data_IF_573934144761
#
_entry.id   IF_573934144761
#
_cell.length_a   1.000
_cell.length_b   1.000
_cell.length_c   1.000
_cell.angle_alpha   90.00
_cell.angle_beta   90.00
_cell.angle_gamma   90.00
#
_symmetry.space_group_name_H-M   'P 1'
#
loop_
_entity.id
_entity.type
_entity.pdbx_description
1 polymer ?
#
# COMPACT_ATOMS: atom_id res chain seq x y z
N UNK A 1 -39.66 17.63 -8.14
CA UNK A 1 -38.84 17.37 -6.52
C UNK A 1 -38.29 18.64 -6.62
N UNK A 2 -38.25 19.27 -5.25
CA UNK A 2 -37.47 20.30 -4.42
C UNK A 2 -36.08 19.85 -3.84
N UNK A 3 -35.33 20.62 -4.94
CA UNK A 3 -33.74 20.51 -4.77
C UNK A 3 -33.45 20.74 -3.28
N UNK A 4 -32.86 20.38 -2.64
CA UNK A 4 -32.37 20.68 -1.30
C UNK A 4 -31.57 21.52 -1.51
N UNK A 5 -31.42 22.68 -1.07
CA UNK A 5 -30.39 23.66 -1.85
C UNK A 5 -28.97 23.59 -0.35
N UNK A 6 -29.64 22.48 0.54
CA UNK A 6 -28.01 22.97 1.46
C UNK A 6 -27.51 21.50 1.63
N UNK A 7 -26.65 21.60 2.57
CA UNK A 7 -25.73 20.90 2.36
C UNK A 7 -25.41 19.29 3.01
N UNK A 8 -26.01 18.71 2.40
CA UNK A 8 -26.38 16.95 2.77
C UNK A 8 -25.79 16.07 3.84
N UNK A 9 -24.12 16.92 4.22
CA UNK A 9 -23.77 16.66 5.44
C UNK A 9 -23.60 17.57 6.99
N UNK A 10 -23.75 18.57 6.56
CA UNK A 10 -23.56 19.53 8.13
C UNK A 10 -25.70 20.27 7.74
N UNK A 11 -26.12 19.95 6.91
CA UNK A 11 -27.51 20.53 6.81
C UNK A 11 -27.59 21.84 7.66
N UNK A 12 -26.56 22.93 7.17
CA UNK A 12 -26.48 24.21 8.11
C UNK A 12 -26.34 25.24 6.50
N UNK A 13 -25.37 25.08 5.64
CA UNK A 13 -25.34 26.12 4.54
C UNK A 13 -25.06 25.29 3.44
N UNK A 14 -25.35 26.26 2.23
CA UNK A 14 -25.73 25.87 0.85
C UNK A 14 -24.38 24.91 0.65
N UNK A 15 -25.12 24.04 -0.65
CA UNK A 15 -24.49 22.97 -0.97
C UNK A 15 -23.64 23.34 -2.46
N UNK A 16 -22.27 24.67 -2.22
CA UNK A 16 -21.60 24.91 -3.25
C UNK A 16 -19.90 24.23 -3.26
N UNK A 17 -19.35 23.90 -4.21
CA UNK A 17 -18.06 23.15 -4.08
C UNK A 17 -17.16 23.81 -3.45
N UNK A 18 -16.71 24.82 -3.02
CA UNK A 18 -16.12 24.98 -1.86
C UNK A 18 -16.43 24.72 -0.82
N UNK A 19 -17.94 24.95 -0.46
CA UNK A 19 -18.11 24.36 0.81
C UNK A 19 -18.34 23.21 0.76
N UNK A 20 -18.30 22.31 0.00
CA UNK A 20 -18.35 20.78 -0.20
C UNK A 20 -16.53 20.50 0.24
N UNK A 21 -15.60 20.68 -0.29
CA UNK A 21 -14.02 20.20 -0.43
C UNK A 21 -13.88 21.05 0.95
N UNK A 22 -14.20 22.31 1.27
CA UNK A 22 -13.19 23.27 2.64
C UNK A 22 -14.33 23.57 3.46
N UNK A 23 -15.24 24.27 3.36
CA UNK A 23 -15.59 25.25 4.37
C UNK A 23 -16.49 24.25 5.19
N UNK A 24 -17.51 23.37 5.11
CA UNK A 24 -18.47 22.45 5.63
C UNK A 24 -16.94 22.17 6.86
N UNK A 25 -18.21 21.93 8.13
CA UNK A 25 -17.10 21.65 9.39
C UNK A 25 -16.83 20.54 9.64
N UNK A 26 -17.47 19.84 9.18
CA UNK A 26 -16.64 18.21 9.35
C UNK A 26 -15.44 18.68 8.03
N UNK A 27 -15.50 19.21 6.62
CA UNK A 27 -14.15 19.50 6.50
C UNK A 27 -13.24 19.59 6.95
N UNK A 28 -13.65 21.34 7.67
CA UNK A 28 -12.49 22.05 8.32
C UNK A 28 -11.93 20.96 9.61
N UNK A 29 -13.19 20.05 10.23
CA UNK A 29 -11.95 19.01 10.62
C UNK A 29 -11.36 18.70 10.33
N UNK A 30 -11.11 17.96 9.01
CA UNK A 30 -9.91 16.94 7.93
C UNK A 30 -8.67 17.96 7.99
N UNK A 31 -9.22 19.15 7.27
CA UNK A 31 -8.06 20.08 7.29
C UNK A 31 -6.93 20.85 8.45
N UNK A 32 -7.48 20.69 9.39
CA UNK A 32 -6.90 21.13 10.76
C UNK A 32 -6.07 19.42 11.25
N UNK A 33 -6.60 18.44 11.34
CA UNK A 33 -5.90 17.58 10.96
C UNK A 33 -5.26 17.61 10.05
N UNK A 34 -4.60 17.63 9.27
CA UNK A 34 -3.74 17.81 7.90
C UNK A 34 -2.40 18.63 8.38
N UNK A 35 -2.90 19.59 9.15
CA UNK A 35 -2.14 20.66 9.95
C UNK A 35 -2.32 21.90 9.18
N UNK A 36 -3.60 22.10 8.58
CA UNK A 36 -3.68 23.58 8.61
C UNK A 36 -4.09 24.38 9.85
N UNK A 37 -3.63 25.62 9.91
CA UNK A 37 -3.74 26.26 10.97
C UNK A 37 -5.14 27.14 10.65
N UNK A 38 -6.14 27.84 11.23
CA UNK A 38 -7.11 27.96 11.58
C UNK A 38 -6.81 29.72 11.33
N UNK A 39 -5.88 29.57 11.83
CA UNK A 39 -5.03 31.52 11.33
C UNK A 39 -4.50 31.66 10.06
N UNK A 40 -4.57 30.79 9.06
CA UNK A 40 -4.44 30.96 7.88
C UNK A 40 -5.37 30.79 6.96
N UNK A 41 -5.66 32.52 6.95
CA UNK A 41 -6.39 33.74 6.25
C UNK A 41 -6.37 33.22 4.76
N UNK A 42 -5.44 32.73 4.05
CA UNK A 42 -5.04 33.02 2.74
C UNK A 42 -5.32 31.34 2.43
N UNK A 43 -5.78 30.25 3.36
CA UNK A 43 -6.26 29.35 2.93
C UNK A 43 -7.80 29.08 3.26
N UNK A 44 -8.25 29.92 3.96
CA UNK A 44 -9.74 30.08 4.35
C UNK A 44 -10.60 30.99 3.74
N UNK A 45 -10.12 32.13 3.06
CA UNK A 45 -10.81 33.16 2.62
C UNK A 45 -10.52 33.33 1.32
N UNK A 46 -9.84 32.36 0.59
CA UNK A 46 -9.54 32.73 -0.81
C UNK A 46 -10.83 32.27 -1.66
N UNK A 47 -11.04 32.51 -3.05
CA UNK A 47 -12.08 31.86 -3.98
C UNK A 47 -11.67 30.31 -4.27
N UNK A 48 -12.15 29.67 -4.73
CA UNK A 48 -12.37 28.21 -5.07
C UNK A 48 -10.92 28.29 -6.08
N UNK A 49 -11.15 29.15 -7.18
CA UNK A 49 -9.81 29.05 -8.47
C UNK A 49 -8.70 29.24 -7.33
N UNK A 50 -8.33 30.02 -6.94
CA UNK A 50 -7.79 31.07 -6.16
C UNK A 50 -6.92 29.71 -5.12
N UNK A 51 -7.73 29.43 -3.93
CA UNK A 51 -7.42 28.34 -3.40
C UNK A 51 -6.68 26.79 -4.13
N UNK A 52 -7.42 26.62 -5.20
CA UNK A 52 -6.61 25.36 -5.75
C UNK A 52 -5.13 25.66 -6.63
N UNK A 53 -5.17 27.20 -6.85
CA UNK A 53 -4.30 27.62 -7.73
C UNK A 53 -2.78 27.34 -6.55
N UNK A 54 -2.92 28.21 -5.31
CA UNK A 54 -1.72 28.27 -4.45
C UNK A 54 -1.84 27.08 -3.68
N UNK A 55 -2.48 26.00 -3.68
CA UNK A 55 -2.42 25.01 -2.53
C UNK A 55 -1.37 23.55 -3.93
N UNK A 56 -2.29 23.90 -4.84
CA UNK A 56 -1.81 23.06 -5.97
C UNK A 56 -0.42 22.94 -6.70
N UNK A 57 -0.27 24.56 -6.77
CA UNK A 57 1.07 24.91 -7.04
C UNK A 57 2.48 24.96 -6.14
N UNK A 58 2.12 25.13 -4.86
CA UNK A 58 2.77 25.30 -3.66
C UNK A 58 4.27 24.86 -3.60
N UNK A 59 5.16 25.18 -3.89
CA UNK A 59 6.52 25.00 -3.68
C UNK A 59 7.24 23.94 -3.11
N UNK A 60 8.22 23.01 -3.25
CA UNK A 60 8.51 21.72 -2.12
C UNK A 60 9.38 22.39 -1.52
N UNK A 61 9.05 22.70 -0.01
CA UNK A 61 10.03 22.94 0.71
C UNK A 61 11.05 21.63 1.09
N UNK A 62 12.16 21.89 0.74
CA UNK A 62 13.37 21.35 1.04
C UNK A 62 13.49 20.36 2.52
N UNK A 63 12.66 20.74 3.03
CA UNK A 63 12.21 20.48 4.93
C UNK A 63 12.22 18.76 4.33
N UNK A 64 13.14 17.61 5.02
CA UNK A 64 12.91 16.14 4.59
C UNK A 64 12.01 15.56 5.53
N UNK A 65 11.13 16.25 6.71
CA UNK A 65 10.37 15.40 7.66
C UNK A 65 8.68 15.76 7.03
N UNK A 66 8.17 16.26 6.12
CA UNK A 66 6.99 16.44 5.39
C UNK A 66 6.65 15.98 4.51
N UNK A 67 5.89 15.37 4.04
CA UNK A 67 5.11 15.10 2.40
C UNK A 67 5.22 16.61 1.67
N UNK A 68 5.67 16.26 0.51
CA UNK A 68 5.14 18.04 -0.55
C UNK A 68 3.69 17.98 0.01
N UNK A 69 3.17 19.15 0.34
CA UNK A 69 2.03 19.93 0.47
C UNK A 69 1.24 19.86 -0.86
N UNK A 70 1.71 20.03 -1.68
CA UNK A 70 1.13 20.35 -3.03
C UNK A 70 0.38 18.68 -3.25
N UNK A 71 1.21 17.33 -3.30
CA UNK A 71 0.84 15.80 -3.22
C UNK A 71 -0.29 15.82 -2.00
N UNK A 72 -0.42 16.04 -0.66
CA UNK A 72 -1.08 15.80 0.22
C UNK A 72 -2.57 16.57 0.05
N UNK A 73 -2.02 17.86 -0.64
CA UNK A 73 -3.68 18.47 -1.12
C UNK A 73 -4.24 17.97 -1.78
N UNK A 74 -3.85 17.20 -3.10
CA UNK A 74 -4.58 16.99 -3.91
C UNK A 74 -5.31 15.29 -3.60
N UNK A 75 -4.43 14.82 -2.98
CA UNK A 75 -5.12 13.42 -2.14
C UNK A 75 -6.14 14.04 -0.85
N UNK A 76 -6.25 15.12 -0.45
CA UNK A 76 -6.89 15.49 0.61
C UNK A 76 -8.04 15.74 -0.07
N UNK A 77 -8.31 16.62 -0.80
CA UNK A 77 -9.72 17.23 -1.70
C UNK A 77 -10.05 15.76 -2.61
N UNK A 78 -9.10 14.84 -3.68
CA UNK A 78 -9.96 13.70 -3.86
C UNK A 78 -10.41 12.79 -3.20
N UNK A 79 -9.96 12.25 -1.76
CA UNK A 79 -10.64 12.14 -0.78
C UNK A 79 -11.62 12.60 0.13
N UNK A 80 -11.98 13.65 0.46
CA UNK A 80 -13.18 14.67 1.06
C UNK A 80 -13.49 14.14 -0.23
N UNK A 81 -13.74 14.33 -1.12
CA UNK A 81 -14.56 14.49 -1.89
C UNK A 81 -15.74 12.91 -1.93
N UNK A 82 -14.24 12.15 -2.59
CA UNK A 82 -14.87 10.58 -2.65
C UNK A 82 -15.65 9.69 -1.27
N UNK A 83 -15.52 10.23 -0.08
CA UNK A 83 -15.68 9.79 1.11
C UNK A 83 -17.64 10.51 1.39
N UNK A 84 -17.41 12.05 1.10
CA UNK A 84 -18.45 12.66 0.84
C UNK A 84 -19.88 12.15 -0.10
N UNK A 85 -19.16 11.61 -1.28
CA UNK A 85 -19.87 11.20 -2.23
C UNK A 85 -20.10 9.83 -1.95
N UNK A 86 -19.15 8.82 -1.35
CA UNK A 86 -20.11 7.77 -0.92
C UNK A 86 -21.06 7.69 0.46
N UNK A 87 -21.09 8.84 1.15
CA UNK A 87 -22.05 8.83 2.40
C UNK A 87 -22.96 9.36 1.27
N UNK A 88 -23.35 10.23 0.58
CA UNK A 88 -24.60 10.80 -0.10
C UNK A 88 -25.12 9.99 -0.93
N UNK A 89 -24.22 9.50 -1.43
CA UNK A 89 -25.30 8.37 -2.56
C UNK A 89 -24.99 6.73 -2.39
N UNK A 90 -24.11 6.04 -1.31
CA UNK A 90 -24.33 5.01 -0.49
C UNK A 90 -24.51 4.84 0.55
N UNK A 91 -25.26 6.01 1.22
CA UNK A 91 -25.28 6.14 3.01
C UNK A 91 -24.13 5.49 4.01
N UNK A 92 -23.07 5.50 3.44
CA UNK A 92 -22.22 5.24 4.32
C UNK A 92 -21.98 6.48 5.38
N UNK A 93 -21.67 5.98 6.28
CA UNK A 93 -21.34 6.91 7.27
C UNK A 93 -19.62 7.99 7.02
N UNK A 94 -19.42 8.59 7.66
CA UNK A 94 -18.35 9.75 7.03
C UNK A 94 -17.00 9.01 7.89
N UNK A 95 -16.03 8.81 7.35
CA UNK A 95 -15.24 8.42 7.67
C UNK A 95 -14.19 9.47 8.99
N UNK A 96 -14.35 9.26 10.32
CA UNK A 96 -13.01 10.12 11.11
C UNK A 96 -12.24 10.23 11.25
N UNK A 97 -11.41 8.96 10.63
CA UNK A 97 -10.18 9.14 10.29
C UNK A 97 -9.71 9.31 8.92
N UNK A 98 -10.58 9.70 8.03
CA UNK A 98 -10.49 10.46 6.99
C UNK A 98 -8.51 10.86 6.94
N UNK A 99 -7.99 11.69 7.53
CA UNK A 99 -7.20 12.70 7.66
C UNK A 99 -5.53 11.27 7.79
N UNK A 100 -5.70 10.34 8.47
CA UNK A 100 -4.96 9.30 8.46
C UNK A 100 -4.84 8.47 7.23
N UNK A 101 -6.04 8.08 6.67
CA UNK A 101 -6.14 7.47 5.23
C UNK A 101 -5.40 8.52 4.45
N UNK A 102 -5.61 9.87 4.16
CA UNK A 102 -5.39 11.07 3.35
C UNK A 102 -4.18 10.03 3.13
N UNK A 103 -2.90 10.84 4.12
CA UNK A 103 -1.51 10.84 4.55
C UNK A 103 -1.17 9.58 4.36
N UNK A 104 -1.69 8.12 4.35
CA UNK A 104 -1.69 6.75 4.00
C UNK A 104 -1.04 7.46 2.51
N UNK A 105 -2.14 7.45 1.89
CA UNK A 105 -1.90 7.60 0.54
C UNK A 105 -1.02 8.60 0.07
N UNK A 106 -0.84 9.36 0.36
CA UNK A 106 0.35 10.19 -0.14
C UNK A 106 1.40 9.51 -0.13
N UNK A 107 1.66 9.14 1.35
CA UNK A 107 3.36 8.13 1.61
C UNK A 107 3.27 7.31 0.61
N UNK A 108 1.88 6.34 0.07
CA UNK A 108 2.31 5.25 -1.19
C UNK A 108 2.56 5.92 -2.34
N UNK A 109 2.06 7.31 -2.63
CA UNK A 109 2.29 7.86 -3.89
C UNK A 109 3.48 8.29 -3.78
N UNK A 110 4.44 9.28 -2.81
CA UNK A 110 5.58 9.47 -2.76
C UNK A 110 6.37 8.33 -2.84
N UNK A 111 5.94 7.32 -2.32
CA UNK A 111 6.99 6.05 -2.85
C UNK A 111 6.95 5.23 -4.09
N UNK A 112 5.84 5.30 -4.78
CA UNK A 112 5.69 4.66 -5.86
C UNK A 112 6.06 5.58 -6.74
N UNK A 113 6.44 6.78 -6.59
CA UNK A 113 6.64 7.91 -7.68
C UNK A 113 8.07 8.17 -7.55
N UNK A 114 8.78 8.01 -6.60
CA UNK A 114 10.20 8.58 -6.39
C UNK A 114 11.21 7.34 -6.91
N UNK A 115 11.33 6.81 -7.58
CA UNK A 115 11.50 5.63 -8.27
C UNK A 115 11.80 6.81 -9.28
N UNK A 116 13.35 6.92 -9.78
CA UNK A 116 13.75 7.63 -11.03
C UNK A 116 12.79 7.39 -12.63
N UNK A 117 12.52 8.11 -12.66
CA UNK A 117 11.64 7.97 -14.18
C UNK A 117 12.61 8.24 -15.42
N UNK A 118 12.86 6.79 -15.75
CA UNK A 118 14.14 6.87 -16.25
C UNK A 118 13.26 7.10 -18.19
N UNK A 119 13.65 7.17 -18.90
CA UNK A 119 12.98 7.48 -20.42
C UNK A 119 12.72 6.28 -20.90
N UNK A 120 11.39 6.10 -21.26
CA UNK A 120 10.60 4.81 -20.66
C UNK A 120 11.01 4.27 -22.48
N UNK A 121 11.72 2.96 -22.49
CA UNK A 121 11.36 2.43 -23.59
C UNK A 121 10.72 0.82 -22.37
N UNK A 122 9.73 0.72 -23.60
CA UNK A 122 8.97 -0.90 -23.21
C UNK A 122 9.71 -1.85 -24.18
N UNK A 123 10.28 -3.02 -22.83
CA UNK A 123 10.70 -3.99 -23.52
C UNK A 123 9.70 -4.80 -22.92
N UNK A 124 9.83 -5.89 -24.23
CA UNK A 124 8.77 -7.24 -23.67
C UNK A 124 9.86 -8.03 -22.30
N UNK A 125 9.70 -8.65 -21.47
CA UNK A 125 10.72 -9.40 -20.26
C UNK A 125 9.56 -10.95 -20.02
N UNK A 126 9.98 -11.82 -20.65
CA UNK A 126 9.56 -13.44 -20.27
C UNK A 126 9.97 -13.53 -18.65
N UNK A 127 8.99 -13.56 -17.76
CA UNK A 127 8.89 -13.56 -16.59
C UNK A 127 8.69 -14.86 -15.50
N UNK A 128 9.32 -15.56 -15.10
CA UNK A 128 8.92 -16.79 -13.83
C UNK A 128 9.40 -16.71 -12.86
N UNK A 129 9.02 -17.62 -11.91
CA UNK A 129 9.38 -17.76 -11.23
C UNK A 129 10.75 -18.73 -10.70
N UNK A 130 11.66 -17.98 -10.56
CA UNK A 130 13.31 -18.71 -10.06
C UNK A 130 13.31 -19.04 -8.83
N UNK A 131 13.97 -20.41 -8.66
CA UNK A 131 14.36 -21.06 -7.35
C UNK A 131 15.98 -20.21 -6.64
N UNK A 132 15.43 -19.97 -5.33
CA UNK A 132 16.31 -19.48 -4.69
C UNK A 132 17.73 -20.72 -4.80
N UNK A 133 19.15 -19.78 -4.30
CA UNK A 133 20.31 -20.67 -4.28
C UNK A 133 20.21 -21.79 -3.34
N UNK A 134 21.17 -22.79 -3.65
CA UNK A 134 21.00 -23.84 -2.51
C UNK A 134 21.17 -23.58 -1.52
N UNK A 135 20.43 -24.23 -0.31
CA UNK A 135 20.24 -24.09 0.56
C UNK A 135 19.31 -23.11 1.66
N UNK A 136 19.45 -21.89 0.36
CA UNK A 136 18.53 -20.86 0.74
C UNK A 136 16.81 -21.04 0.78
N UNK A 137 16.01 -20.97 1.07
CA UNK A 137 15.13 -20.69 1.47
C UNK A 137 14.25 -19.22 0.56
N UNK A 138 13.13 -19.82 -0.01
CA UNK A 138 12.48 -18.84 -0.54
C UNK A 138 11.22 -18.18 -0.37
N UNK A 139 11.00 -16.98 0.37
CA UNK A 139 9.87 -16.39 0.81
C UNK A 139 9.33 -15.42 -0.44
N UNK A 140 7.75 -15.90 -0.95
CA UNK A 140 7.01 -14.66 -1.68
C UNK A 140 5.95 -14.50 -0.56
N UNK A 141 6.01 -13.43 -0.48
CA UNK A 141 4.47 -12.39 0.00
C UNK A 141 3.92 -11.58 -0.74
N UNK A 142 2.69 -11.00 -0.15
CA UNK A 142 1.38 -10.46 -0.87
C UNK A 142 0.45 -9.79 -0.04
N UNK A 143 0.05 -8.61 -0.25
CA UNK A 143 -0.90 -8.20 0.44
C UNK A 143 -2.22 -7.59 -0.28
N UNK A 144 -3.60 -7.78 0.48
CA UNK A 144 -4.64 -7.34 -0.91
C UNK A 144 -5.82 -6.81 0.08
N UNK A 145 -5.31 -5.86 -0.12
CA UNK A 145 -6.99 -4.70 -0.36
C UNK A 145 -7.77 -4.67 -1.11
N UNK A 146 -9.05 -4.83 -0.72
CA UNK A 146 -9.89 -4.53 -1.51
C UNK A 146 -10.89 -3.32 -1.18
N UNK A 147 -10.80 -2.70 -2.77
CA UNK A 147 -11.47 -1.27 -2.65
C UNK A 147 -13.14 -1.78 -2.20
N UNK A 148 -13.28 -0.61 -1.35
CA UNK A 148 -15.14 -0.88 -1.30
C UNK A 148 -14.91 -1.34 0.03
N UNK A 149 -14.55 -2.22 0.94
CA UNK A 149 -14.86 -3.09 1.53
C UNK A 149 -14.61 -3.13 3.11
N UNK A 150 -13.45 -2.21 3.18
CA UNK A 150 -12.94 -1.92 4.48
C UNK A 150 -11.85 -3.24 4.82
N UNK A 151 -11.60 -4.41 3.95
CA UNK A 151 -11.06 -5.68 4.16
C UNK A 151 -10.13 -5.82 3.38
N UNK A 152 -8.76 -5.82 4.36
CA UNK A 152 -7.21 -6.46 3.62
C UNK A 152 -7.24 -8.03 4.49
N UNK A 153 -6.50 -8.11 3.85
CA UNK A 153 -5.55 -9.58 4.28
C UNK A 153 -4.16 -9.88 3.24
N UNK A 154 -3.21 -10.64 3.92
CA UNK A 154 -2.19 -10.85 3.54
C UNK A 154 -2.11 -12.15 3.29
N UNK A 155 -0.78 -13.20 2.87
CA UNK A 155 -0.37 -14.29 2.29
C UNK A 155 0.89 -14.22 2.00
N UNK A 156 1.31 -15.68 2.65
CA UNK A 156 2.66 -15.82 1.92
C UNK A 156 3.11 -17.34 1.80
N UNK A 157 4.31 -17.82 1.24
CA UNK A 157 4.49 -19.04 1.14
C UNK A 157 6.17 -18.93 0.99
N UNK A 158 6.48 -20.07 1.91
CA UNK A 158 8.22 -20.41 2.06
C UNK A 158 8.49 -21.66 1.39
N UNK A 159 9.52 -21.60 0.60
CA UNK A 159 10.08 -22.50 -0.65
C UNK A 159 11.50 -23.16 -0.22
N UNK A 160 11.53 -24.29 -0.46
CA UNK A 160 13.03 -24.68 -0.58
C UNK A 160 13.87 -23.94 -1.97
N UNK A 161 15.43 -24.37 -1.82
CA UNK A 161 15.67 -24.29 -3.07
C UNK A 161 15.76 -25.46 -4.39
N UNK A 162 14.86 -26.67 -4.34
CA UNK A 162 14.38 -27.19 -5.03
C UNK A 162 12.82 -26.73 -5.70
N UNK A 163 12.16 -25.84 -4.93
CA UNK A 163 10.90 -25.23 -5.08
C UNK A 163 9.68 -25.84 -4.45
N UNK A 164 9.97 -26.93 -3.83
CA UNK A 164 9.14 -27.96 -2.47
C UNK A 164 8.67 -26.92 -1.95
N UNK A 165 7.18 -26.69 -1.43
CA UNK A 165 6.21 -26.12 -0.57
C UNK A 165 6.90 -26.66 0.76
N UNK A 166 7.18 -25.98 1.50
CA UNK A 166 7.50 -25.51 3.07
C UNK A 166 6.34 -25.74 4.32
N UNK A 167 5.51 -24.14 3.90
CA UNK A 167 4.51 -23.62 4.67
C UNK A 167 3.54 -22.28 3.87
N UNK A 168 2.83 -22.32 4.48
CA UNK A 168 2.14 -20.51 4.11
C UNK A 168 0.85 -20.56 5.18
N UNK A 169 0.53 -19.28 4.69
CA UNK A 169 -0.37 -18.67 5.58
C UNK A 169 -1.44 -17.37 4.84
N UNK A 170 -2.44 -17.39 5.64
CA UNK A 170 -3.25 -16.74 5.18
C UNK A 170 -3.96 -15.65 6.40
N UNK A 171 -3.86 -14.71 6.32
CA UNK A 171 -4.43 -13.67 7.49
C UNK A 171 -4.73 -11.96 7.18
N UNK A 172 -6.62 -12.40 8.14
CA UNK A 172 -7.03 -10.85 8.14
C UNK A 172 -6.24 -9.89 8.34
N UNK A 173 -6.50 -9.14 8.03
CA UNK A 173 -5.95 -7.64 8.65
C UNK A 173 -6.80 -6.63 8.86
N UNK A 174 -8.18 -6.61 8.22
CA UNK A 174 -9.23 -5.77 8.97
C UNK A 174 -9.51 -4.28 7.95
N UNK A 175 -9.76 -2.94 8.18
CA UNK A 175 -9.56 -1.92 7.65
C UNK A 175 -7.70 -1.17 7.21
N UNK A 176 -7.34 -1.57 6.38
CA UNK A 176 -6.18 -0.82 6.26
C UNK A 176 -6.01 -0.18 4.68
N UNK A 177 -4.51 0.12 4.55
CA UNK A 177 -4.58 0.47 2.71
C UNK A 177 -3.56 -0.55 2.27
N UNK A 178 -3.45 -0.62 0.72
CA UNK A 178 -2.24 -1.33 0.23
C UNK A 178 -1.33 -1.45 0.76
N UNK A 179 -0.63 -0.31 0.53
CA UNK A 179 1.17 -0.12 1.26
C UNK A 179 1.24 -0.89 2.55
N UNK A 180 0.18 -0.58 3.75
CA UNK A 180 0.17 -0.93 5.15
C UNK A 180 0.07 -2.77 4.97
N UNK A 181 -1.05 -2.73 4.37
CA UNK A 181 -1.12 -4.42 3.86
C UNK A 181 0.38 -5.19 3.33
N UNK A 182 0.90 -4.75 2.60
CA UNK A 182 2.05 -5.41 2.33
C UNK A 182 3.06 -5.48 3.24
N UNK A 183 2.98 -4.20 4.40
CA UNK A 183 4.15 -4.52 5.68
C UNK A 183 3.47 -5.56 6.48
N UNK A 184 1.98 -5.72 6.93
CA UNK A 184 1.84 -6.61 7.70
C UNK A 184 1.85 -7.67 6.80
N UNK A 185 1.88 -8.24 5.96
CA UNK A 185 2.30 -9.39 5.34
C UNK A 185 3.94 -10.04 5.57
N UNK A 186 4.27 -9.11 4.89
CA UNK A 186 5.93 -9.05 5.61
C UNK A 186 6.23 -9.60 6.68
N UNK A 187 5.57 -8.63 7.81
CA UNK A 187 5.82 -9.05 9.12
C UNK A 187 5.89 -10.59 9.47
N UNK A 188 4.57 -10.98 8.99
CA UNK A 188 3.80 -11.93 9.84
C UNK A 188 5.02 -13.40 8.75
N UNK A 189 4.72 -13.25 7.83
CA UNK A 189 6.00 -13.93 6.96
C UNK A 189 7.21 -13.99 7.50
N UNK A 190 8.12 -12.94 8.15
CA UNK A 190 9.14 -13.08 8.47
C UNK A 190 9.18 -14.15 10.03
N UNK A 191 7.88 -13.77 10.88
CA UNK A 191 7.72 -14.18 12.35
C UNK A 191 7.42 -15.74 11.73
N UNK A 192 6.77 -16.29 10.68
CA UNK A 192 7.10 -17.58 10.48
C UNK A 192 8.04 -18.21 10.08
N UNK A 193 8.94 -17.85 9.54
CA UNK A 193 9.95 -18.46 8.94
C UNK A 193 11.20 -18.15 10.08
N UNK A 194 10.65 -17.07 11.11
CA UNK A 194 11.82 -17.38 12.36
C UNK A 194 11.10 -18.80 12.88
N UNK A 195 10.17 -19.14 12.80
CA UNK A 195 9.51 -20.52 13.72
C UNK A 195 9.74 -21.42 13.37
N UNK A 196 10.20 -21.20 11.93
CA UNK A 196 10.76 -22.45 11.14
C UNK A 196 12.73 -22.88 11.40
N UNK A 197 12.85 -21.64 12.16
CA UNK A 197 14.44 -21.68 12.19
C UNK A 197 14.36 -21.72 11.05
N UNK A 198 14.72 -20.89 9.98
CA UNK A 198 15.32 -20.51 8.60
C UNK A 198 16.60 -19.63 8.84
N UNK A 199 17.74 -20.08 8.41
CA UNK A 199 19.07 -19.56 8.13
C UNK A 199 19.33 -18.54 7.15
N UNK A 200 18.76 -18.99 5.96
CA UNK A 200 19.07 -18.15 4.54
C UNK A 200 18.05 -17.96 3.78
N UNK A 201 17.71 -16.63 3.71
CA UNK A 201 16.15 -16.34 3.45
C UNK A 201 16.46 -15.56 2.10
N UNK A 202 15.70 -15.76 0.81
CA UNK A 202 15.29 -15.02 -0.04
C UNK A 202 14.00 -14.24 -0.05
N UNK A 203 13.33 -13.15 0.15
CA UNK A 203 12.53 -12.48 0.05
C UNK A 203 11.80 -11.51 -1.03
N UNK A 204 10.38 -12.10 -1.69
CA UNK A 204 10.41 -11.39 -2.54
C UNK A 204 8.93 -11.20 -2.59
N UNK A 205 8.94 -9.83 -3.17
CA UNK A 205 7.46 -9.08 -2.78
C UNK A 205 7.23 -8.24 -4.47
N UNK A 206 6.10 -8.11 -4.88
CA UNK A 206 5.90 -7.61 -5.96
C UNK A 206 5.33 -5.62 -5.49
N UNK A 207 5.88 -5.18 -4.23
CA UNK A 207 5.61 -4.13 -4.18
C UNK A 207 6.67 -3.77 -3.76
N UNK A 208 7.44 -2.47 -4.96
CA UNK A 208 8.59 -2.38 -5.06
C UNK A 208 9.19 -0.80 -3.91
N UNK A 209 7.86 -0.53 -3.53
CA UNK A 209 7.74 0.58 -2.69
C UNK A 209 8.37 0.25 -1.34
N UNK A 210 7.99 -0.77 -0.86
CA UNK A 210 8.36 -1.63 0.37
C UNK A 210 9.56 -2.23 0.31
N UNK A 211 10.46 -2.72 -0.51
CA UNK A 211 11.64 -2.88 -0.96
C UNK A 211 12.62 -2.19 -0.27
N UNK A 212 12.29 -0.67 -1.33
CA UNK A 212 13.18 0.52 -0.86
C UNK A 212 12.95 0.85 0.15
N UNK A 213 11.95 0.97 1.17
CA UNK A 213 11.66 1.34 2.44
C UNK A 213 12.44 0.48 3.26
N UNK A 214 12.72 -0.49 3.21
CA UNK A 214 13.48 -1.96 3.96
C UNK A 214 14.81 -1.61 3.90
N UNK A 215 15.31 -0.99 3.00
CA UNK A 215 16.88 -0.85 2.38
C UNK A 215 17.04 0.53 2.67
N UNK A 216 16.07 1.57 3.01
CA UNK A 216 16.36 2.68 3.40
C UNK A 216 16.48 2.89 4.42
N UNK A 217 17.29 2.91 5.95
CA UNK A 217 17.53 3.16 7.50
C UNK A 217 17.29 3.99 7.60
N UNK A 218 17.60 5.05 6.96
CA UNK A 218 17.39 6.58 7.61
C UNK A 218 15.27 7.10 7.50
N UNK A 219 14.85 6.10 6.43
CA UNK A 219 13.56 6.31 6.59
C UNK A 219 13.00 6.20 7.70
N UNK A 220 11.91 7.41 8.20
CA UNK A 220 10.97 7.58 9.35
C UNK A 220 9.54 8.53 8.79
N UNK A 221 8.48 7.41 9.42
CA UNK A 221 7.50 7.91 9.28
C UNK A 221 6.46 7.41 10.13
N UNK A 222 5.97 8.09 11.14
CA UNK A 222 4.94 8.06 12.50
C UNK A 222 4.04 6.93 12.00
N UNK A 223 3.35 6.77 10.79
CA UNK A 223 2.77 5.30 10.85
C UNK A 223 2.88 4.47 10.39
N UNK A 224 3.91 4.23 9.42
CA UNK A 224 4.10 3.13 9.16
C UNK A 224 5.31 2.28 9.83
N UNK A 225 6.31 3.77 10.55
CA UNK A 225 7.63 3.17 11.36
C UNK A 225 7.93 2.01 12.19
N UNK A 226 6.50 1.60 13.24
CA UNK A 226 6.09 0.63 14.06
C UNK A 226 6.28 -0.59 13.22
N UNK A 227 5.59 -0.76 12.46
CA UNK A 227 5.71 -2.11 11.77
C UNK A 227 6.94 -2.23 10.77
N UNK A 228 7.31 -1.26 10.21
CA UNK A 228 8.61 -1.18 9.20
C UNK A 228 9.83 -1.59 10.62
N UNK A 229 10.33 -1.34 11.52
CA UNK A 229 10.99 -1.12 12.49
C UNK A 229 10.59 -3.14 13.28
N UNK A 230 9.52 -3.61 13.26
CA UNK A 230 8.87 -5.08 13.58
C UNK A 230 9.60 -5.79 12.44
N UNK A 231 9.40 -5.30 11.36
CA UNK A 231 10.41 -6.56 9.96
C UNK A 231 11.26 -6.18 9.76
N UNK A 232 12.08 -4.79 10.09
CA UNK A 232 13.38 -4.92 10.17
C UNK A 232 14.22 -5.49 11.33
N UNK A 233 13.72 -5.52 12.64
CA UNK A 233 13.79 -6.31 13.97
C UNK A 233 14.00 -7.95 13.61
N UNK A 234 12.70 -8.22 12.85
CA UNK A 234 12.69 -9.97 12.68
C UNK A 234 13.37 -10.14 11.48
N UNK A 235 13.96 -9.20 10.52
CA UNK A 235 14.81 -9.71 9.81
C UNK A 235 16.34 -9.89 9.81
N UNK A 236 16.87 -9.08 11.14
CA UNK A 236 17.64 -8.99 11.72
C UNK A 236 18.39 -10.75 12.55
N UNK A 237 17.09 -11.45 12.38
CA UNK A 237 17.28 -12.47 12.72
C UNK A 237 18.38 -14.13 11.81
N UNK A 238 17.84 -13.38 11.00
CA UNK A 238 18.45 -14.60 9.93
C UNK A 238 19.98 -14.55 9.54
N UNK A 239 20.66 -15.04 9.56
CA UNK A 239 22.17 -15.60 9.37
C UNK A 239 22.00 -14.56 8.23
N UNK A 240 21.41 -15.09 6.84
CA UNK A 240 21.24 -14.22 5.84
C UNK A 240 20.14 -13.60 5.35
N UNK A 241 19.64 -12.63 4.76
CA UNK A 241 18.81 -11.91 4.28
C UNK A 241 18.49 -11.32 2.92
N UNK A 242 18.22 -11.57 1.73
CA UNK A 242 17.85 -10.67 0.80
C UNK A 242 16.30 -10.22 0.30
N UNK A 243 16.19 -9.00 0.47
CA UNK A 243 15.08 -8.48 -0.65
C UNK A 243 14.92 -8.15 -1.59
N UNK A 244 14.43 -9.01 -2.17
CA UNK A 244 14.15 -8.39 -4.06
C UNK A 244 12.48 -8.32 -3.76
N UNK A 245 12.62 -7.32 -5.15
CA UNK A 245 11.31 -7.01 -5.84
C UNK A 245 10.98 -8.12 -7.27
N UNK A 246 9.85 -8.62 -7.20
CA UNK A 246 9.51 -9.60 -8.17
C UNK A 246 8.36 -8.94 -9.03
N UNK A 247 8.39 -9.32 -9.97
CA UNK A 247 7.18 -8.55 -10.49
C UNK A 247 5.63 -9.83 -10.26
N UNK A 248 4.25 -9.49 -10.50
CA UNK A 248 2.94 -10.00 -9.99
C UNK A 248 3.25 -11.10 -10.70
N UNK A 249 3.56 -11.59 -12.19
CA UNK A 249 3.76 -12.53 -12.65
C UNK A 249 4.52 -13.88 -11.63
N UNK A 250 5.61 -13.35 -11.16
CA UNK A 250 6.07 -14.68 -10.05
C UNK A 250 5.95 -14.56 -8.83
N UNK A 251 4.67 -13.71 -8.58
CA UNK A 251 3.88 -13.90 -7.10
C UNK A 251 2.84 -13.78 -7.05
N UNK A 252 1.98 -14.70 -7.85
CA UNK A 252 1.04 -15.39 -7.98
C UNK A 252 0.25 -15.96 -7.06
N UNK A 253 1.16 -17.12 -6.34
CA UNK A 253 0.47 -17.35 -5.23
C UNK A 253 0.63 -16.48 -4.26
N UNK A 254 1.64 -16.08 -3.79
CA UNK A 254 1.28 -15.06 -2.78
C UNK A 254 -0.03 -13.95 -2.80
N UNK A 255 -0.43 -13.65 -3.81
CA UNK A 255 -1.55 -12.72 -4.43
C UNK A 255 -2.73 -13.66 -4.11
N UNK A 256 -2.51 -14.95 -4.51
CA UNK A 256 -3.42 -15.68 -4.33
C UNK A 256 -4.16 -16.46 -2.72
N UNK A 257 -2.89 -16.10 -1.89
CA UNK A 257 -3.55 -16.41 -0.49
C UNK A 257 -3.53 -14.95 -0.26
N UNK A 258 -2.92 -13.97 -0.37
CA UNK A 258 -3.44 -12.67 0.29
C UNK A 258 -4.67 -12.23 0.05
N UNK A 259 -5.45 -12.93 -1.26
CA UNK A 259 -6.48 -12.05 -1.57
C UNK A 259 -8.13 -13.44 -0.64
N UNK A 260 -7.29 -14.54 -0.49
CA UNK A 260 -8.02 -15.27 0.16
C UNK A 260 -8.33 -14.97 2.20
N UNK A 261 -6.82 -14.48 2.38
CA UNK A 261 -7.07 -13.88 3.37
C UNK A 261 -7.50 -12.42 4.27
N UNK A 262 -8.03 -11.73 2.84
CA UNK A 262 -8.99 -10.86 2.70
C UNK A 262 -10.31 -11.05 2.87
N UNK A 263 -10.71 -11.84 2.27
CA UNK A 263 -12.24 -12.89 2.15
C UNK A 263 -12.55 -13.59 3.44
N UNK A 264 -11.42 -14.64 4.51
CA UNK A 264 -11.72 -15.48 5.08
C UNK A 264 -12.35 -14.28 6.66
N UNK A 265 -12.91 -15.29 7.19
CA UNK A 265 -13.53 -15.30 8.44
C UNK A 265 -12.97 -15.28 9.82
N UNK A 266 -11.87 -16.06 9.62
CA UNK A 266 -10.50 -16.58 10.55
C UNK A 266 -9.06 -15.78 10.75
N UNK A 267 -8.60 -15.06 11.82
CA UNK A 267 -7.71 -14.01 11.40
C UNK A 267 -6.70 -14.50 11.09
N UNK A 268 -6.44 -15.65 11.57
CA UNK A 268 -4.87 -16.66 10.75
C UNK A 268 -5.06 -17.88 10.52
N UNK A 269 -4.35 -18.61 9.44
CA UNK A 269 -4.50 -20.09 9.10
C UNK A 269 -3.45 -20.09 8.15
N UNK A 270 -2.75 -21.10 8.87
CA UNK A 270 -1.14 -21.73 8.12
C UNK A 270 -1.19 -22.90 7.28
N UNK A 271 -0.83 -23.76 6.89
CA UNK A 271 -0.89 -24.26 6.05
C UNK A 271 0.54 -25.26 5.72
N UNK A 272 0.65 -26.51 5.67
CA UNK A 272 1.86 -27.69 5.72
C UNK A 272 1.70 -28.09 4.29
N UNK A 273 0.69 -27.82 3.40
CA UNK A 273 1.31 -28.24 1.82
C UNK A 273 0.08 -27.49 1.16
N UNK A 274 0.51 -27.11 -0.18
CA UNK A 274 -0.28 -26.36 -1.22
C UNK A 274 -2.13 -26.43 -0.86
N UNK A 275 -2.42 -25.30 -1.06
CA UNK A 275 -4.26 -25.65 -1.13
C UNK A 275 -4.22 -26.16 -2.81
N UNK A 276 -5.54 -26.53 -2.59
CA UNK A 276 -6.08 -27.18 -3.76
C UNK A 276 -6.31 -26.06 -5.35
N UNK A 277 -6.64 -24.88 -4.83
CA UNK A 277 -6.91 -23.64 -5.51
C UNK A 277 -5.67 -23.20 -5.93
N UNK A 278 -4.46 -23.64 -5.26
CA UNK A 278 -3.41 -23.12 -5.78
C UNK A 278 -1.93 -23.82 -6.58
N UNK A 279 -2.68 -25.47 -6.31
CA UNK A 279 -1.86 -26.84 -6.88
C UNK A 279 -1.51 -26.26 -8.39
N UNK A 280 -2.29 -25.79 -9.72
CA UNK A 280 -2.16 -25.47 -10.78
C UNK A 280 -1.24 -24.61 -10.95
N UNK A 281 -1.25 -23.31 -10.24
CA UNK A 281 -0.17 -22.25 -10.12
C UNK A 281 0.77 -22.94 -9.61
N UNK A 282 1.00 -23.25 -8.88
CA UNK A 282 1.89 -24.03 -8.17
C UNK A 282 3.08 -24.80 -9.22
N UNK A 283 2.35 -25.84 -9.85
CA UNK A 283 2.76 -26.53 -10.66
C UNK A 283 3.16 -25.16 -11.64
N UNK A 284 3.16 -24.82 -12.34
CA UNK A 284 3.18 -23.95 -13.47
C UNK A 284 4.89 -23.01 -13.05
N UNK A 285 5.09 -23.01 -11.58
CA UNK A 285 6.44 -22.77 -11.30
C UNK A 285 7.51 -23.47 -11.06
N UNK A 286 7.43 -24.59 -10.68
CA UNK A 286 8.15 -25.89 -11.07
C UNK A 286 8.49 -26.29 -12.25
N UNK A 287 7.42 -26.00 -13.19
CA UNK A 287 7.76 -26.48 -14.72
C UNK A 287 8.40 -24.89 -15.16
N UNK A 288 8.49 -23.62 -14.60
CA UNK A 288 9.21 -22.75 -15.39
C UNK A 288 8.57 -22.18 -15.97
N UNK A 289 7.09 -22.12 -16.44
CA UNK A 289 6.24 -21.41 -17.08
C UNK A 289 6.44 -20.00 -17.26
N UNK A 290 7.04 -19.13 -18.20
CA UNK A 290 7.05 -18.26 -18.79
C UNK A 290 5.70 -17.39 -18.80
N UNK A 291 5.66 -16.11 -18.55
CA UNK A 291 4.86 -14.89 -18.67
C UNK A 291 5.44 -13.55 -19.44
N UNK A 292 4.48 -13.14 -20.35
CA UNK A 292 5.07 -12.06 -20.87
C UNK A 292 4.48 -10.81 -20.25
N UNK A 293 5.63 -9.69 -20.08
CA UNK A 293 5.40 -8.54 -19.49
C UNK A 293 5.78 -7.33 -20.22
N UNK A 294 4.94 -6.45 -20.62
CA UNK A 294 5.72 -4.77 -21.24
C UNK A 294 6.29 -4.01 -19.99
N UNK A 295 7.77 -4.39 -19.59
CA UNK A 295 8.21 -3.42 -18.59
C UNK A 295 8.96 -2.57 -19.23
N UNK A 296 8.87 -1.29 -18.41
CA UNK A 296 10.03 0.06 -18.37
C UNK A 296 10.88 -0.75 -18.17
N UNK A 297 11.95 -0.23 -18.79
CA UNK A 297 13.34 -0.31 -18.85
C UNK A 297 14.02 1.02 -18.08
N UNK A 298 14.72 0.54 -16.42
CA UNK A 298 15.17 1.39 -16.23
C UNK A 298 16.44 1.50 -16.78
N UNK A 299 17.03 2.50 -17.12
CA UNK A 299 18.69 2.75 -17.81
C UNK A 299 19.13 3.24 -16.89
N UNK A 300 20.09 3.12 -15.99
CA UNK A 300 20.95 3.83 -14.94
C UNK A 300 21.98 4.34 -15.67
N UNK A 301 22.09 5.39 -15.98
CA UNK A 301 23.11 5.96 -16.56
C UNK A 301 24.44 6.02 -15.45
N UNK A 302 25.55 5.29 -15.95
CA UNK A 302 26.42 5.45 -15.10
C UNK A 302 27.20 6.83 -15.08
#
# INVERSE_FOLDING_TARGET
>A
MEVNELCPICHREPKTIIHAIRDCEWVKGVWRQLGVSISNQEFWMSNLQDWINLNGKAKCSRAQAKPPWKIAFSFAVWCIWLNRSMDVFKGKRVNHNLSKDIMNQVLEFIYCVHSPRSLNQKINRSLRWERPPLGWKKLNTDGSWLRGTDRAGCGGLVRDDQGEWIAGFTRYIGSTNSFTTELWGLREDLILCCNLNIEALVVELDAQAVVEVLKNNTYVNNIVSPILDDCRHLAAHFQQIQFKHCYRQANRRADLLAKRGAVQESDFISFVSPLVDICNVFEEDLNGVYFNRMCTEHVVFV
#
